data_IF_287501612712
#
_entry.id   IF_287501612712
#
_cell.length_a   1.000
_cell.length_b   1.000
_cell.length_c   1.000
_cell.angle_alpha   90.00
_cell.angle_beta   90.00
_cell.angle_gamma   90.00
#
_symmetry.space_group_name_H-M   'P 1'
#
loop_
_entity.id
_entity.type
_entity.pdbx_description
1 polymer ?
#
# COMPACT_ATOMS: atom_id res chain seq x y z
N UNK A 1 -22.06 -16.78 -12.09
CA UNK A 1 -21.48 -15.45 -13.11
C UNK A 1 -20.95 -14.59 -12.29
N UNK A 2 -22.17 -13.46 -11.40
CA UNK A 2 -21.95 -12.51 -10.82
C UNK A 2 -21.43 -12.47 -9.01
N UNK A 3 -22.35 -13.66 -8.63
CA UNK A 3 -21.65 -14.19 -7.34
C UNK A 3 -20.43 -14.56 -7.37
N UNK A 4 -19.78 -14.88 -8.34
CA UNK A 4 -18.18 -15.77 -8.46
C UNK A 4 -17.00 -14.33 -8.46
N UNK A 5 -17.62 -13.45 -9.46
CA UNK A 5 -16.63 -12.34 -9.77
C UNK A 5 -16.85 -11.39 -8.54
N UNK A 6 -18.32 -11.49 -7.89
CA UNK A 6 -17.68 -10.87 -6.62
C UNK A 6 -17.11 -11.23 -5.36
N UNK A 7 -17.30 -12.49 -5.16
CA UNK A 7 -16.50 -13.76 -4.40
C UNK A 7 -15.13 -13.55 -4.21
N UNK A 8 -14.36 -13.49 -6.03
CA UNK A 8 -12.98 -13.21 -6.23
C UNK A 8 -12.40 -11.95 -5.79
N UNK A 9 -13.26 -11.03 -6.64
CA UNK A 9 -12.82 -9.71 -6.27
C UNK A 9 -12.70 -9.14 -4.66
N UNK A 10 -13.60 -9.92 -3.55
CA UNK A 10 -13.41 -9.70 -2.10
C UNK A 10 -12.34 -10.44 -1.81
N UNK A 11 -11.88 -11.65 -2.17
CA UNK A 11 -10.63 -12.47 -1.93
C UNK A 11 -9.43 -11.49 -2.06
N UNK A 12 -9.39 -11.08 -3.23
CA UNK A 12 -8.34 -10.57 -4.12
C UNK A 12 -7.97 -8.80 -2.97
N UNK A 13 -9.06 -8.45 -2.78
CA UNK A 13 -8.85 -7.33 -2.07
C UNK A 13 -8.68 -7.46 -0.23
N UNK A 14 -9.10 -8.79 -0.05
CA UNK A 14 -9.14 -9.28 1.58
C UNK A 14 -7.40 -9.48 1.61
N UNK A 15 -6.66 -10.49 0.56
CA UNK A 15 -5.30 -10.47 0.44
C UNK A 15 -4.20 -9.60 0.41
N UNK A 16 -4.93 -8.50 -0.36
CA UNK A 16 -4.13 -7.34 -0.69
C UNK A 16 -4.08 -6.51 0.85
N UNK A 17 -5.34 -6.06 1.46
CA UNK A 17 -5.35 -5.80 2.50
C UNK A 17 -4.43 -6.22 4.06
N UNK A 18 -4.66 -7.59 3.69
CA UNK A 18 -3.53 -8.52 4.66
C UNK A 18 -2.18 -7.95 4.48
N UNK A 19 -1.28 -7.91 3.13
CA UNK A 19 0.00 -7.50 2.83
C UNK A 19 -0.45 -6.39 3.21
N UNK A 20 -0.93 -5.71 3.03
CA UNK A 20 -0.67 -3.95 3.16
C UNK A 20 -0.21 -4.01 4.77
N UNK A 21 -1.15 -4.44 5.54
CA UNK A 21 -1.25 -3.92 6.96
C UNK A 21 -0.02 -5.20 7.53
N UNK A 22 0.41 -5.93 7.34
CA UNK A 22 1.95 -6.80 7.34
C UNK A 22 3.52 -5.71 6.30
N UNK A 23 2.89 -4.36 5.70
CA UNK A 23 3.76 -3.52 5.25
C UNK A 23 4.35 -2.40 6.09
N UNK A 24 5.33 -2.64 7.12
CA UNK A 24 5.68 -1.21 8.18
C UNK A 24 7.00 -0.56 7.44
N UNK A 25 6.42 1.11 7.70
CA UNK A 25 7.23 2.41 6.84
C UNK A 25 8.71 1.74 7.01
N UNK A 26 9.72 1.37 7.55
CA UNK A 26 10.59 0.95 7.40
C UNK A 26 10.75 -0.17 6.38
N UNK A 27 10.29 -0.68 5.97
CA UNK A 27 11.03 -1.72 4.52
C UNK A 27 10.74 -0.89 3.52
N UNK A 28 9.26 0.01 3.40
CA UNK A 28 9.21 1.07 2.34
C UNK A 28 10.11 1.91 2.30
N UNK A 29 10.11 2.72 3.11
CA UNK A 29 11.54 3.76 3.29
C UNK A 29 12.81 2.84 2.88
N UNK A 30 13.50 1.84 3.39
CA UNK A 30 14.43 1.15 3.00
C UNK A 30 14.05 0.83 1.36
N UNK A 31 13.38 0.27 0.69
CA UNK A 31 12.89 0.44 -0.80
C UNK A 31 13.14 1.37 -1.64
N UNK A 32 12.22 2.75 -1.16
CA UNK A 32 12.40 3.81 -1.84
C UNK A 32 13.47 4.65 -1.63
N UNK A 33 14.75 4.33 -0.56
CA UNK A 33 16.26 4.61 -0.66
C UNK A 33 16.93 4.03 -1.24
N UNK A 34 17.01 2.76 -1.62
CA UNK A 34 17.76 1.50 -1.60
C UNK A 34 17.34 2.17 -3.46
N UNK A 35 16.98 3.21 -4.34
CA UNK A 35 16.98 3.83 -5.41
C UNK A 35 18.21 4.42 -5.41
N UNK A 36 18.73 3.81 -6.22
CA UNK A 36 20.02 5.51 -7.09
C UNK A 36 19.75 6.35 -7.46
N UNK A 37 20.41 7.61 -6.92
CA UNK A 37 20.21 8.96 -7.31
C UNK A 37 19.96 9.64 -8.37
N UNK A 38 20.55 8.56 -9.65
CA UNK A 38 20.34 8.85 -10.97
C UNK A 38 18.68 8.48 -11.42
N UNK A 39 18.65 7.24 -10.74
CA UNK A 39 16.52 7.21 -10.97
C UNK A 39 15.66 8.01 -10.39
N UNK A 40 16.21 8.57 -9.15
CA UNK A 40 15.03 9.23 -8.46
C UNK A 40 15.93 9.89 -7.41
N UNK A 41 16.03 11.42 -7.07
CA UNK A 41 16.51 12.31 -6.68
C UNK A 41 16.55 12.33 -5.08
N UNK A 42 17.00 12.64 -4.10
CA UNK A 42 16.72 12.54 -2.66
C UNK A 42 15.17 13.10 -2.61
N UNK A 43 14.97 14.49 -2.96
CA UNK A 43 13.47 14.70 -2.72
C UNK A 43 12.59 14.55 -3.34
N UNK A 44 12.97 13.55 -4.52
CA UNK A 44 12.19 12.78 -5.18
C UNK A 44 11.22 11.25 -4.50
N UNK A 45 12.02 10.65 -3.79
CA UNK A 45 12.28 9.92 -2.74
C UNK A 45 11.64 10.27 -1.37
N UNK A 46 11.61 11.11 -0.90
CA UNK A 46 11.10 11.44 0.03
C UNK A 46 9.48 11.88 -0.23
N UNK A 47 9.12 12.01 -1.37
CA UNK A 47 8.27 12.90 -1.97
C UNK A 47 6.74 11.27 -2.14
N UNK A 48 7.79 10.20 -2.43
CA UNK A 48 7.21 9.06 -3.02
C UNK A 48 6.55 8.29 -1.76
N UNK A 49 7.91 8.52 -0.79
CA UNK A 49 8.05 7.98 0.86
C UNK A 49 6.19 8.10 1.42
N UNK A 50 6.25 9.82 1.06
CA UNK A 50 5.42 10.17 1.81
C UNK A 50 3.64 10.00 0.93
N UNK A 51 3.93 10.18 -0.10
CA UNK A 51 2.69 9.28 -1.30
C UNK A 51 2.23 8.08 -0.61
N UNK A 52 3.18 7.35 -0.38
CA UNK A 52 3.15 5.52 0.12
C UNK A 52 2.20 5.45 1.42
N UNK A 53 3.07 6.18 2.66
CA UNK A 53 2.40 6.57 3.53
C UNK A 53 0.98 7.53 3.85
N UNK A 54 0.77 7.82 3.09
CA UNK A 54 -0.39 8.36 3.33
C UNK A 54 -1.60 7.91 2.60
N UNK A 55 -0.92 6.55 1.13
CA UNK A 55 -2.08 5.67 0.86
C UNK A 55 -2.49 4.60 1.28
N UNK A 56 -1.53 4.16 2.13
CA UNK A 56 -1.58 3.07 3.12
C UNK A 56 -2.61 3.28 4.24
N UNK A 57 -1.73 4.59 4.96
CA UNK A 57 -2.92 5.22 6.17
C UNK A 57 -4.27 4.52 5.66
N UNK A 58 -4.72 5.97 4.23
CA UNK A 58 -6.22 5.95 3.97
C UNK A 58 -6.47 4.87 3.47
N UNK A 59 -6.09 3.82 3.04
CA UNK A 59 -6.20 2.48 2.60
C UNK A 59 -6.88 1.56 3.73
N UNK A 60 -5.95 2.06 4.89
CA UNK A 60 -6.11 0.82 6.11
C UNK A 60 -7.46 1.37 6.92
N UNK A 61 -7.96 2.60 6.91
CA UNK A 61 -8.74 3.78 7.60
C UNK A 61 -10.23 3.07 6.67
N UNK A 62 -9.91 3.26 5.71
CA UNK A 62 -10.87 2.61 4.37
C UNK A 62 -11.58 0.87 5.37
N UNK A 63 -10.82 0.05 5.12
CA UNK A 63 -11.43 -0.85 5.69
C UNK A 63 -11.75 -1.06 7.13
N UNK A 64 -10.84 0.10 7.98
CA UNK A 64 -11.79 -0.01 9.56
C UNK A 64 -13.21 0.34 9.62
N UNK A 65 -13.38 1.47 8.41
CA UNK A 65 -14.82 2.01 8.40
C UNK A 65 -15.63 1.61 7.62
N UNK A 66 -14.89 0.82 6.84
CA UNK A 66 -15.97 -0.16 5.76
C UNK A 66 -16.00 -1.34 7.02
N UNK A 67 -15.64 -2.26 7.79
CA UNK A 67 -16.10 -3.20 9.29
C UNK A 67 -16.16 -4.31 7.98
N UNK A 68 -15.87 -5.39 9.03
CA UNK A 68 -15.72 -6.94 8.76
C UNK A 68 -17.54 -7.08 7.95
#
# INVERSE_FOLDING_TARGET
MLYYLKQSYSDIYKDFITKLKLLKEDIIREIVFKLPENFMSETQKKLVLKILMERRSWMLDLVEKEGD
#
